data_IF_522738792360
#
_entry.id   IF_522738792360
#
_cell.length_a   1.000
_cell.length_b   1.000
_cell.length_c   1.000
_cell.angle_alpha   90.00
_cell.angle_beta   90.00
_cell.angle_gamma   90.00
#
_symmetry.space_group_name_H-M   'P 1'
#
loop_
_entity.id
_entity.type
_entity.pdbx_description
1 polymer ?
#
# COMPACT_ATOMS: atom_id res chain seq x y z
N UNK A 1 5.68 19.30 -7.65
CA UNK A 1 4.36 18.80 -6.86
C UNK A 1 4.90 17.69 -5.67
N UNK A 2 5.10 17.71 -4.80
CA UNK A 2 5.56 16.92 -3.30
C UNK A 2 4.95 15.71 -3.05
N UNK A 3 4.17 15.14 -3.96
CA UNK A 3 3.44 13.81 -3.09
C UNK A 3 3.80 12.54 -2.30
N UNK A 4 3.13 13.20 -1.34
CA UNK A 4 3.39 11.78 -0.41
C UNK A 4 2.51 10.80 -0.48
N UNK A 5 3.06 9.65 0.42
CA UNK A 5 2.49 8.58 0.14
C UNK A 5 0.41 8.87 0.98
N UNK A 6 0.39 9.00 1.90
CA UNK A 6 -1.07 9.58 2.01
C UNK A 6 -1.66 9.78 1.00
N UNK A 7 -1.66 11.52 0.28
CA UNK A 7 -2.33 11.78 -0.97
C UNK A 7 -1.87 10.85 -2.26
N UNK A 8 -1.15 10.25 -2.47
CA UNK A 8 -1.71 9.21 -3.73
C UNK A 8 -2.08 8.26 -3.22
N UNK A 9 -2.25 7.47 -2.29
CA UNK A 9 -2.84 6.52 -2.08
C UNK A 9 -4.56 6.91 -1.63
N UNK A 10 -4.98 8.42 -1.70
CA UNK A 10 -6.16 8.40 -1.41
C UNK A 10 -5.93 8.81 -2.88
N UNK A 11 -5.82 9.28 -4.19
CA UNK A 11 -6.17 9.44 -5.00
C UNK A 11 -6.02 7.88 -5.44
N UNK A 12 -5.36 7.23 -5.35
CA UNK A 12 -5.82 5.86 -5.61
C UNK A 12 -7.05 5.14 -5.59
N UNK A 13 -7.37 5.80 -3.97
CA UNK A 13 -9.10 5.26 -4.12
C UNK A 13 -9.96 5.90 -5.01
N UNK A 14 -9.73 7.00 -5.61
CA UNK A 14 -10.74 7.64 -6.42
C UNK A 14 -10.21 7.44 -7.75
N UNK A 15 -9.37 6.93 -8.09
CA UNK A 15 -9.13 5.84 -9.70
C UNK A 15 -9.95 4.17 -9.26
N UNK A 16 -9.96 4.35 -8.07
CA UNK A 16 -11.09 2.92 -7.72
C UNK A 16 -12.02 2.87 -8.51
N UNK A 17 -12.45 4.02 -7.76
CA UNK A 17 -14.29 4.85 -8.09
C UNK A 17 -14.46 5.21 -9.38
N UNK A 18 -13.78 5.78 -9.88
CA UNK A 18 -13.63 5.49 -11.42
C UNK A 18 -13.68 4.27 -12.28
N UNK A 19 -13.32 3.48 -11.84
CA UNK A 19 -13.21 2.55 -12.25
C UNK A 19 -13.98 1.59 -12.38
N UNK A 20 -15.20 1.91 -11.04
CA UNK A 20 -16.66 1.66 -10.98
C UNK A 20 -16.65 0.43 -10.11
N UNK A 21 -15.67 0.34 -9.33
CA UNK A 21 -15.57 -0.74 -8.14
C UNK A 21 -16.20 -0.26 -6.70
N UNK A 22 -17.29 -0.88 -6.42
CA UNK A 22 -18.29 -1.00 -5.16
C UNK A 22 -17.27 -0.01 -3.98
N UNK A 23 -18.30 0.91 -2.87
CA UNK A 23 -17.67 1.42 -2.45
C UNK A 23 -16.99 0.53 -1.16
N UNK A 24 -17.45 -0.13 -0.96
CA UNK A 24 -17.28 -1.22 0.40
C UNK A 24 -15.97 -2.17 -0.05
N UNK A 25 -15.78 -1.79 -1.90
CA UNK A 25 -14.58 -2.70 -1.91
C UNK A 25 -12.93 -1.35 -1.81
N UNK A 26 -13.75 -0.16 -1.95
CA UNK A 26 -12.88 0.80 -1.79
C UNK A 26 -12.37 1.09 -0.61
N UNK A 27 -13.60 0.80 0.73
CA UNK A 27 -12.61 1.04 1.95
C UNK A 27 -12.05 -0.18 2.02
N UNK A 28 -12.55 -1.53 1.69
CA UNK A 28 -11.56 -2.43 2.07
C UNK A 28 -9.54 -2.49 1.58
N UNK A 29 -9.96 -1.32 0.29
CA UNK A 29 -8.59 -1.22 -0.28
C UNK A 29 -7.86 -0.29 0.42
N UNK A 30 -8.51 0.90 1.33
CA UNK A 30 -8.59 1.91 1.82
C UNK A 30 -7.77 1.17 3.25
N UNK A 31 -8.58 0.61 3.84
CA UNK A 31 -8.32 -0.45 5.24
C UNK A 31 -6.84 -0.94 5.38
N UNK A 32 -6.90 -2.06 4.09
CA UNK A 32 -5.73 -2.16 3.94
C UNK A 32 -4.25 -1.74 3.34
N UNK A 33 -4.71 -0.89 2.31
CA UNK A 33 -3.33 0.50 2.52
C UNK A 33 -2.74 0.96 3.19
N UNK A 34 -3.73 1.36 3.69
CA UNK A 34 -3.90 2.63 5.56
C UNK A 34 -2.62 1.65 6.30
N UNK A 35 -2.38 0.48 6.39
CA UNK A 35 -1.94 -0.33 7.09
C UNK A 35 0.11 0.01 6.41
N UNK A 36 0.53 -0.31 5.50
CA UNK A 36 1.34 0.17 4.65
C UNK A 36 1.42 1.74 4.84
N UNK A 37 0.76 2.66 4.69
CA UNK A 37 0.68 4.23 4.75
C UNK A 37 1.55 4.56 6.00
N UNK A 38 0.69 4.19 7.40
CA UNK A 38 0.86 4.02 8.89
C UNK A 38 2.64 3.26 8.58
N UNK A 39 2.76 2.35 8.60
CA UNK A 39 4.48 2.03 8.60
C UNK A 39 4.82 2.88 7.96
N UNK A 40 5.11 3.21 6.86
CA UNK A 40 6.21 4.07 5.77
C UNK A 40 5.93 5.67 5.83
N UNK A 41 5.47 5.75 7.34
CA UNK A 41 5.31 7.19 7.45
C UNK A 41 4.27 8.30 6.40
N UNK A 42 3.03 8.84 6.78
CA UNK A 42 2.22 9.36 6.06
C UNK A 42 1.99 10.02 5.10
N UNK A 43 3.49 10.93 5.22
CA UNK A 43 4.03 12.64 4.93
C UNK A 43 5.06 12.12 4.14
N UNK A 44 5.85 11.00 4.25
CA UNK A 44 7.05 10.34 3.30
C UNK A 44 6.74 10.67 1.93
N UNK A 45 7.59 11.42 0.98
CA UNK A 45 7.25 11.24 -0.60
C UNK A 45 7.86 9.63 -0.40
N UNK A 46 6.38 9.58 -1.60
CA UNK A 46 6.82 7.87 -2.24
C UNK A 46 7.94 7.70 -2.89
N UNK A 47 8.57 8.89 -3.55
CA UNK A 47 9.89 8.86 -3.89
C UNK A 47 11.05 8.84 -3.45
N UNK A 48 10.96 8.53 -1.54
CA UNK A 48 11.86 8.38 -0.41
C UNK A 48 11.74 7.27 -0.20
N UNK A 49 10.67 6.41 -0.20
CA UNK A 49 10.53 4.87 -0.06
C UNK A 49 11.52 4.30 -0.77
N UNK A 50 12.68 3.32 0.23
CA UNK A 50 13.17 2.27 -0.35
C UNK A 50 12.93 0.95 0.26
N UNK A 51 13.61 0.11 -1.17
CA UNK A 51 13.09 -1.28 -1.24
C UNK A 51 12.87 -1.69 0.32
N UNK A 52 14.13 -2.10 0.60
CA UNK A 52 14.17 -2.11 2.51
C UNK A 52 13.37 -1.77 3.35
N UNK A 53 12.22 -0.66 3.05
CA UNK A 53 10.92 -0.17 3.91
C UNK A 53 10.08 -1.17 3.17
N UNK A 54 9.95 -1.38 2.10
CA UNK A 54 9.01 -2.35 2.08
C UNK A 54 9.08 -3.60 2.66
N UNK A 55 10.41 -4.27 2.61
CA UNK A 55 11.05 -5.57 3.25
C UNK A 55 10.49 -5.90 4.60
N UNK A 56 10.99 -4.29 5.35
CA UNK A 56 10.41 -4.43 6.56
C UNK A 56 8.90 -3.95 6.91
N UNK A 57 8.01 -3.69 6.05
CA UNK A 57 6.58 -3.83 6.54
C UNK A 57 6.47 -5.22 6.21
N UNK A 58 6.95 -5.80 5.17
CA UNK A 58 6.44 -6.93 4.98
C UNK A 58 6.68 -8.07 6.17
N UNK A 59 7.47 -7.95 6.34
CA UNK A 59 7.90 -8.74 8.33
C UNK A 59 7.46 -7.89 10.02
N UNK A 60 6.65 -6.96 9.43
CA UNK A 60 6.34 -6.08 10.60
C UNK A 60 4.94 -6.52 11.18
N UNK A 61 5.04 -6.17 12.36
CA UNK A 61 3.51 -6.06 13.21
C UNK A 61 2.10 -5.09 12.62
N UNK A 62 2.68 -4.70 11.74
CA UNK A 62 1.96 -3.77 11.07
C UNK A 62 0.86 -4.53 10.30
N UNK A 63 1.55 -5.50 9.45
CA UNK A 63 0.91 -6.52 8.62
C UNK A 63 0.87 -7.41 9.56
N UNK A 64 0.86 -7.79 10.20
CA UNK A 64 1.37 -9.32 10.51
C UNK A 64 0.40 -9.49 11.81
N UNK A 65 0.23 -8.73 12.49
CA UNK A 65 -0.75 -8.41 14.00
C UNK A 65 -1.77 -7.30 13.50
N UNK A 66 -2.58 -7.37 14.48
CA UNK A 66 -3.82 -6.38 15.06
C UNK A 66 -3.79 -5.24 16.07
N UNK A 67 -4.08 -4.19 16.10
CA UNK A 67 -4.12 -3.76 17.13
C UNK A 67 -4.34 -4.09 18.37
N UNK A 68 -4.85 -5.24 18.48
CA UNK A 68 -4.74 -6.00 19.86
C UNK A 68 -3.22 -6.93 20.16
N UNK A 69 -2.24 -7.08 19.01
CA UNK A 69 -1.30 -7.86 19.10
C UNK A 69 -1.74 -9.24 18.66
N UNK A 70 -2.85 -9.33 17.84
CA UNK A 70 -3.50 -10.77 17.56
C UNK A 70 -2.85 -11.27 16.23
N UNK A 71 -2.19 -12.18 15.60
CA UNK A 71 -1.98 -12.44 14.76
C UNK A 71 -3.05 -12.48 13.45
N UNK A 72 -2.81 -12.10 12.72
CA UNK A 72 -3.53 -11.44 11.25
C UNK A 72 -3.96 -13.12 10.22
N UNK A 73 -5.35 -13.44 9.88
CA UNK A 73 -5.52 -14.43 9.41
C UNK A 73 -4.28 -14.26 7.65
N UNK A 74 -3.82 -15.66 7.28
CA UNK A 74 -3.18 -15.55 6.19
C UNK A 74 -3.78 -15.01 4.84
N UNK A 75 -5.23 -15.21 5.14
CA UNK A 75 -6.06 -14.34 4.05
C UNK A 75 -5.50 -12.94 4.16
N UNK A 76 -6.18 -12.80 4.96
CA UNK A 76 -6.20 -11.16 5.25
C UNK A 76 -4.61 -10.26 4.77
N UNK A 77 -3.27 -10.82 5.39
CA UNK A 77 -1.59 -10.44 4.95
C UNK A 77 -2.06 -10.65 3.58
N UNK A 78 -2.36 -11.77 3.00
CA UNK A 78 -2.06 -12.29 1.60
C UNK A 78 -3.14 -10.93 0.51
N UNK A 79 -4.22 -10.32 1.40
CA UNK A 79 -4.92 -9.22 0.54
C UNK A 79 -4.26 -7.92 0.62
N UNK A 80 -3.59 -7.60 1.88
CA UNK A 80 -3.18 -6.19 2.46
C UNK A 80 -2.03 -6.49 1.27
N UNK A 81 -1.21 -7.40 1.10
CA UNK A 81 0.39 -7.57 0.34
C UNK A 81 -0.18 -7.21 -1.44
N UNK A 82 -1.31 -8.02 -1.66
CA UNK A 82 -2.18 -7.55 -3.24
C UNK A 82 -2.50 -6.30 -3.79
N UNK A 83 -3.08 -5.92 -2.49
CA UNK A 83 -3.77 -4.25 -2.42
C UNK A 83 -2.50 -3.05 -2.81
N UNK A 84 -1.47 -3.72 -1.54
CA UNK A 84 0.07 -2.73 -1.90
C UNK A 84 0.82 -2.86 -2.98
N UNK A 85 0.31 -3.88 -3.85
CA UNK A 85 0.95 -4.49 -4.94
C UNK A 85 -0.01 -3.48 -5.92
N UNK A 86 -1.60 -3.74 -6.17
CA UNK A 86 -2.08 -3.04 -7.11
C UNK A 86 -1.63 -1.38 -6.96
N UNK A 87 -1.26 -1.11 -5.74
CA UNK A 87 -1.52 0.54 -5.84
C UNK A 87 0.14 0.99 -5.94
N UNK A 88 0.62 -0.13 -6.32
CA UNK A 88 2.38 0.34 -6.32
C UNK A 88 2.23 0.30 -8.31
N UNK A 89 1.66 -0.42 -8.44
CA UNK A 89 1.52 -0.97 -9.92
C UNK A 89 1.05 0.46 -11.07
N UNK A 90 -0.16 0.91 -10.02
CA UNK A 90 -1.14 2.05 -10.45
C UNK A 90 -0.01 2.99 -10.19
N UNK A 91 0.66 3.53 -9.32
CA UNK A 91 1.62 4.38 -9.36
C UNK A 91 3.02 4.39 -10.50
N UNK A 92 3.02 3.20 -10.98
CA UNK A 92 4.14 2.97 -11.65
C UNK A 92 3.46 3.63 -13.19
N UNK A 93 2.46 3.20 -13.37
CA UNK A 93 1.44 3.79 -14.67
C UNK A 93 1.65 5.67 -14.52
N UNK A 94 1.48 5.85 -12.81
CA UNK A 94 1.50 7.34 -13.24
C UNK A 94 3.18 7.86 -13.83
N UNK A 95 3.99 6.84 -13.76
CA UNK A 95 5.18 7.12 -14.12
C UNK A 95 6.09 7.85 -13.14
N UNK A 96 5.85 7.14 -11.78
CA UNK A 96 6.90 7.64 -10.88
C UNK A 96 7.98 6.48 -10.79
N UNK A 97 9.05 7.18 -11.00
CA UNK A 97 9.94 6.08 -11.62
C UNK A 97 11.03 5.29 -10.31
N UNK A 98 10.51 5.59 -9.26
CA UNK A 98 10.95 4.49 -8.19
C UNK A 98 10.19 3.16 -7.85
N UNK A 99 9.24 3.51 -8.30
CA UNK A 99 7.88 1.97 -8.25
C UNK A 99 8.63 0.62 -8.67
N UNK A 100 9.37 0.17 -9.54
CA UNK A 100 9.51 -0.44 -10.55
C UNK A 100 10.11 -1.45 -9.21
N UNK A 101 11.44 -1.01 -8.78
CA UNK A 101 12.15 -1.16 -7.53
C UNK A 101 11.19 -2.13 -6.13
N UNK A 102 10.18 -1.27 -6.00
CA UNK A 102 9.67 -0.97 -5.29
C UNK A 102 8.52 -2.92 -5.26
N UNK A 103 7.90 -2.61 -6.46
CA UNK A 103 7.23 -3.92 -7.38
C UNK A 103 8.21 -5.05 -7.24
N UNK A 104 9.23 -5.09 -7.16
CA UNK A 104 9.64 -6.35 -7.18
C UNK A 104 10.21 -7.20 -5.81
N UNK A 105 10.02 -6.36 -4.77
CA UNK A 105 9.53 -6.62 -2.99
C UNK A 105 8.59 -7.89 -3.07
N UNK A 106 7.14 -7.11 -3.37
CA UNK A 106 6.18 -7.03 -3.27
C UNK A 106 5.78 -8.41 -4.11
N UNK A 107 6.51 -8.51 -5.17
CA UNK A 107 6.71 -9.76 -6.22
C UNK A 107 7.04 -11.14 -6.20
N UNK A 108 8.11 -10.96 -5.25
CA UNK A 108 9.01 -12.65 -4.56
C UNK A 108 7.98 -13.33 -3.71
#
# INVERSE_FOLDING_TARGET
MKTSIISTALAFMDHLREQGFKEHTVLQYQTDLMKAVGFLGEYRRVKEILPSQIELFLQSDALLHSRKGRALAPRTIERTVRVLRHYLYWLQKQKMRRCDDLLEVVER
#
